data_IF_564828251637
#
_entry.id   IF_564828251637
#
_cell.length_a   1.000
_cell.length_b   1.000
_cell.length_c   1.000
_cell.angle_alpha   90.00
_cell.angle_beta   90.00
_cell.angle_gamma   90.00
#
_symmetry.space_group_name_H-M   'P 1'
#
loop_
_entity.id
_entity.type
_entity.pdbx_description
1 polymer ?
#
# COMPACT_ATOMS: atom_id res chain seq x y z
N UNK A 1 -9.07 -2.72 10.47
CA UNK A 1 -10.20 -2.02 10.34
C UNK A 1 -9.81 -1.32 8.35
N UNK A 2 -10.54 -2.17 7.47
CA UNK A 2 -9.55 -2.03 5.99
C UNK A 2 -9.58 -0.55 5.70
N UNK A 3 -8.41 -0.19 5.93
CA UNK A 3 -8.14 1.35 5.22
C UNK A 3 -8.76 1.41 3.65
N UNK A 4 -10.02 2.23 3.25
CA UNK A 4 -9.79 2.12 1.98
C UNK A 4 -8.84 3.14 1.06
N UNK A 5 -8.46 2.87 0.12
CA UNK A 5 -7.19 3.75 -0.53
C UNK A 5 -7.40 5.11 -0.92
N UNK A 6 -8.48 5.85 -1.20
CA UNK A 6 -8.53 7.10 -0.82
C UNK A 6 -7.75 7.55 0.34
N UNK A 7 -7.95 6.92 1.63
CA UNK A 7 -7.72 7.66 2.76
C UNK A 7 -6.31 7.32 2.80
N UNK A 8 -5.49 7.55 2.16
CA UNK A 8 -3.89 6.69 2.17
C UNK A 8 -3.04 8.42 2.18
N UNK A 9 -2.16 8.27 3.30
CA UNK A 9 -1.59 9.46 3.88
C UNK A 9 -0.26 9.64 3.14
N UNK A 10 0.08 10.27 2.86
CA UNK A 10 1.92 10.48 2.01
C UNK A 10 2.66 10.72 3.74
N UNK A 11 3.63 10.60 3.77
CA UNK A 11 4.34 10.08 4.98
C UNK A 11 4.17 9.31 5.95
N UNK A 12 3.16 8.36 5.53
CA UNK A 12 2.61 7.46 6.30
C UNK A 12 2.52 6.10 5.74
N UNK A 13 3.23 4.99 6.96
CA UNK A 13 3.36 3.77 6.58
C UNK A 13 1.94 2.17 6.78
N UNK A 14 2.07 1.68 5.39
CA UNK A 14 0.87 1.16 5.65
C UNK A 14 1.32 -0.73 5.45
N UNK A 15 0.63 -1.51 5.97
CA UNK A 15 0.79 -3.10 5.69
C UNK A 15 -0.15 -3.34 4.89
N UNK A 16 -0.41 -3.63 3.39
CA UNK A 16 -0.68 -4.59 2.32
C UNK A 16 -0.74 -5.80 2.54
N UNK A 17 -1.65 -6.69 2.88
CA UNK A 17 -2.16 -7.79 2.48
C UNK A 17 -2.90 -8.39 1.05
N UNK A 18 -1.74 -9.23 0.51
CA UNK A 18 -2.85 -9.12 -0.99
C UNK A 18 -2.11 -10.61 -1.29
N UNK A 19 -3.21 -11.71 -1.82
CA UNK A 19 -3.25 -12.76 -2.19
C UNK A 19 -2.10 -13.59 -1.04
N UNK A 20 -2.02 -13.44 0.02
CA UNK A 20 -0.59 -14.44 0.70
C UNK A 20 0.43 -13.86 1.10
N UNK A 21 0.06 -12.65 -0.23
CA UNK A 21 1.64 -11.54 0.44
C UNK A 21 1.31 -10.54 1.13
N UNK A 22 2.27 -9.96 2.47
CA UNK A 22 2.16 -8.99 2.93
C UNK A 22 3.53 -8.00 2.59
N UNK A 23 3.02 -6.93 2.47
CA UNK A 23 4.45 -6.03 2.11
C UNK A 23 4.38 -4.52 2.68
N UNK A 24 5.37 -3.97 3.62
CA UNK A 24 5.22 -3.11 4.52
C UNK A 24 5.52 -1.65 3.30
N UNK A 25 4.71 -0.69 3.21
CA UNK A 25 4.79 0.49 2.09
C UNK A 25 4.60 1.79 2.86
N UNK A 26 5.52 2.22 2.53
CA UNK A 26 5.35 3.70 2.67
C UNK A 26 5.10 4.55 1.12
N UNK A 27 3.74 5.64 1.28
CA UNK A 27 3.45 6.61 0.43
C UNK A 27 3.94 7.56 0.45
N UNK A 28 4.60 7.43 -0.56
CA UNK A 28 5.82 8.74 -1.11
C UNK A 28 5.42 9.65 -1.58
N UNK A 29 3.57 9.42 -2.68
CA UNK A 29 3.23 10.95 -3.39
C UNK A 29 1.98 9.78 -3.56
N UNK A 30 0.92 11.00 -3.71
CA UNK A 30 -0.22 10.49 -4.83
C UNK A 30 0.20 11.44 -5.69
N UNK A 31 -0.17 10.23 -7.18
CA UNK A 31 -0.19 10.67 -7.99
C UNK A 31 -1.80 11.03 -9.21
N UNK A 32 -2.46 10.26 -8.79
CA UNK A 32 -3.99 10.52 -9.46
C UNK A 32 -4.85 9.94 -9.24
N UNK A 33 -6.10 10.30 -8.72
CA UNK A 33 -7.14 9.07 -8.22
C UNK A 33 -6.71 8.61 -6.92
N UNK A 34 -7.18 7.14 -7.09
CA UNK A 34 -6.68 6.37 -6.04
C UNK A 34 -5.19 5.72 -6.36
N UNK A 35 -4.23 6.28 -7.07
CA UNK A 35 -3.06 6.53 -7.37
C UNK A 35 -2.02 6.67 -6.94
N UNK A 36 -0.84 6.09 -5.72
CA UNK A 36 -0.06 6.56 -5.19
C UNK A 36 1.36 5.86 -5.69
N UNK A 37 2.29 7.15 -5.76
CA UNK A 37 3.61 6.02 -5.30
C UNK A 37 4.09 5.65 -4.03
N UNK A 38 4.43 4.65 -3.86
CA UNK A 38 4.79 4.13 -2.77
C UNK A 38 5.99 3.42 -2.72
N UNK A 39 6.93 2.97 -1.44
CA UNK A 39 8.10 2.52 -1.47
C UNK A 39 7.99 1.14 -0.75
N UNK A 40 8.43 0.52 -1.20
CA UNK A 40 8.49 -1.24 -0.05
C UNK A 40 9.71 -1.07 0.62
N UNK A 41 9.26 -1.32 1.73
CA UNK A 41 10.29 -0.82 2.99
C UNK A 41 11.12 -1.89 2.89
N UNK A 42 10.51 -3.68 2.58
CA UNK A 42 11.25 -4.73 2.77
C UNK A 42 12.55 -4.56 1.37
N UNK A 43 12.03 -4.22 -0.04
CA UNK A 43 12.70 -4.20 -0.58
C UNK A 43 13.85 -3.21 -1.62
N UNK A 44 12.95 -1.96 -0.77
CA UNK A 44 13.55 -0.71 -1.12
C UNK A 44 12.74 -0.29 -2.34
N UNK A 45 12.20 -0.69 -3.19
CA UNK A 45 12.08 -0.71 -4.56
C UNK A 45 11.00 0.05 -4.40
N UNK A 46 10.79 1.09 -5.42
CA UNK A 46 9.11 2.09 -5.73
C UNK A 46 8.53 1.75 -6.55
N UNK A 47 7.49 1.57 -6.49
CA UNK A 47 6.12 1.14 -7.13
C UNK A 47 4.90 1.84 -7.21
N UNK A 48 4.00 2.12 -7.91
CA UNK A 48 2.49 2.77 -7.79
C UNK A 48 1.48 1.63 -7.28
N UNK A 49 0.71 2.10 -6.18
CA UNK A 49 -0.42 0.93 -6.13
C UNK A 49 -1.10 0.29 -6.69
N UNK A 50 -1.30 0.98 -8.00
CA UNK A 50 -1.74 0.07 -9.14
C UNK A 50 -0.90 -0.77 -9.25
N UNK A 51 0.25 -0.90 -9.63
CA UNK A 51 1.24 -1.95 -10.10
C UNK A 51 1.01 -3.17 -9.01
N UNK A 52 0.89 -2.59 -7.90
CA UNK A 52 0.86 -3.95 -6.72
C UNK A 52 -0.28 -4.34 -6.65
N UNK A 53 -1.44 -3.76 -7.18
CA UNK A 53 -2.69 -4.59 -7.66
C UNK A 53 -3.07 -4.81 -8.97
N UNK A 54 -1.94 -4.76 -9.79
CA UNK A 54 -1.60 -5.15 -11.01
C UNK A 54 -3.18 -6.27 -11.49
N UNK A 55 -2.41 -7.71 -10.59
CA UNK A 55 -3.71 -8.95 -10.53
C UNK A 55 -4.46 -8.81 -10.32
N UNK A 56 -5.40 -8.05 -9.68
CA UNK A 56 -6.74 -7.89 -8.72
C UNK A 56 -6.23 -7.85 -7.08
N UNK A 57 -7.58 -7.88 -6.45
CA UNK A 57 -7.35 -7.78 -4.95
C UNK A 57 -7.97 -9.35 -4.56
N UNK A 58 -6.99 -10.10 -3.72
CA UNK A 58 -7.30 -11.30 -3.20
C UNK A 58 -9.05 -11.47 -2.66
N UNK A 59 -9.36 -11.87 -1.67
CA UNK A 59 -10.37 -12.51 -0.57
C UNK A 59 -9.49 -11.71 0.72
N UNK A 60 -8.37 -12.00 0.91
CA UNK A 60 -7.54 -11.39 2.15
C UNK A 60 -6.70 -10.03 1.60
N UNK A 61 -7.06 -9.26 0.66
CA UNK A 61 -7.23 -7.72 0.33
C UNK A 61 -7.41 -7.01 1.27
N UNK A 62 -6.39 -6.36 2.14
CA UNK A 62 -6.29 -5.36 3.57
C UNK A 62 -5.26 -4.37 3.69
N UNK A 63 -5.87 -3.51 3.81
CA UNK A 63 -4.57 -1.96 4.09
C UNK A 63 -5.08 -1.99 6.12
N UNK A 64 -4.06 -2.11 6.70
CA UNK A 64 -4.10 -1.34 7.89
C UNK A 64 -2.51 -0.61 7.62
N UNK A 65 -2.95 0.54 8.64
CA UNK A 65 -1.78 1.50 9.07
C UNK A 65 -0.75 0.76 10.10
N UNK A 66 0.52 1.23 9.75
CA UNK A 66 1.33 0.65 10.60
C UNK A 66 1.91 1.57 11.71
N UNK A 67 1.65 1.50 12.74
CA UNK A 67 2.52 2.33 13.58
C UNK A 67 3.73 1.40 14.22
N UNK A 68 5.03 2.05 14.15
CA UNK A 68 5.79 2.04 14.91
C UNK A 68 5.79 2.59 16.17
N UNK A 69 5.92 1.61 17.09
CA UNK A 69 6.06 1.97 18.82
C UNK A 69 7.48 2.13 18.90
#
# INVERSE_FOLDING_TARGET
MAIALDNLRVGRIYLLTNMGEKRRIEILARLSGNNFRVKDLDTTEVYTIEELLRWGRGKDYDLDEWWEE
#
